data_IF_241575783632
#
_entry.id   IF_241575783632
#
_cell.length_a   1.000
_cell.length_b   1.000
_cell.length_c   1.000
_cell.angle_alpha   90.00
_cell.angle_beta   90.00
_cell.angle_gamma   90.00
#
_symmetry.space_group_name_H-M   'P 1'
#
loop_
_entity.id
_entity.type
_entity.pdbx_description
1 polymer ?
#
# COMPACT_ATOMS: atom_id res chain seq x y z
N UNK A 1 27.04 0.14 10.80
CA UNK A 1 26.03 -1.02 10.55
C UNK A 1 24.95 0.08 10.04
N UNK A 2 24.17 0.04 8.90
CA UNK A 2 23.19 0.53 8.06
C UNK A 2 21.53 0.12 9.02
N UNK A 3 20.74 0.95 9.58
CA UNK A 3 19.55 0.48 10.12
C UNK A 3 19.06 -0.28 8.92
N UNK A 4 18.43 -1.37 9.07
CA UNK A 4 17.91 -2.04 7.85
C UNK A 4 16.79 -1.68 7.97
N UNK A 5 15.92 -0.56 6.99
CA UNK A 5 14.58 -0.28 6.89
C UNK A 5 13.85 -1.36 6.79
N UNK A 6 12.41 -1.38 8.05
CA UNK A 6 11.96 -2.14 8.29
C UNK A 6 10.88 -1.50 6.87
N UNK A 7 10.66 -2.44 5.97
CA UNK A 7 10.04 -2.13 4.46
C UNK A 7 8.35 -2.48 5.14
N UNK A 8 7.68 -2.14 4.63
CA UNK A 8 6.21 -2.08 5.02
C UNK A 8 5.61 -3.16 3.79
N UNK A 9 5.49 -4.39 4.22
CA UNK A 9 5.24 -5.78 3.72
C UNK A 9 3.61 -5.43 3.39
N UNK A 10 2.86 -5.86 1.99
CA UNK A 10 1.78 -6.12 1.98
C UNK A 10 0.81 -6.95 0.71
N UNK A 11 0.08 -7.23 0.93
CA UNK A 11 -0.95 -8.44 0.39
C UNK A 11 -1.47 -7.98 -1.03
N UNK A 12 -1.46 -8.24 -2.48
CA UNK A 12 -2.30 -7.81 -3.35
C UNK A 12 -3.33 -8.58 -3.97
N UNK A 13 -4.53 -8.87 -3.41
CA UNK A 13 -5.39 -9.54 -4.60
C UNK A 13 -5.89 -9.05 -5.68
N UNK A 14 -5.47 -9.25 -7.37
CA UNK A 14 -6.48 -8.98 -8.42
C UNK A 14 -7.32 -9.58 -9.07
N UNK A 15 -8.27 -8.98 -8.99
CA UNK A 15 -9.23 -9.84 -9.93
C UNK A 15 -9.75 -8.56 -10.97
N UNK A 16 -9.39 -9.23 -12.11
CA UNK A 16 -9.66 -9.01 -13.24
C UNK A 16 -11.11 -8.69 -14.06
N UNK A 17 -11.69 -7.88 -13.98
CA UNK A 17 -13.39 -7.21 -14.60
C UNK A 17 -13.09 -6.78 -15.65
N UNK A 18 -13.89 -7.41 -16.63
CA UNK A 18 -13.85 -6.54 -18.06
C UNK A 18 -13.33 -5.16 -18.59
N UNK A 19 -12.41 -4.36 -17.70
CA UNK A 19 -12.15 -3.50 -18.53
C UNK A 19 -10.44 -2.68 -17.38
N UNK A 20 -10.98 -3.06 -16.08
CA UNK A 20 -9.92 -2.58 -15.31
C UNK A 20 -9.24 -3.66 -14.28
N UNK A 21 -7.95 -3.15 -13.85
CA UNK A 21 -8.01 -4.12 -12.44
C UNK A 21 -8.64 -3.38 -11.33
N UNK A 22 -9.20 -4.69 -10.76
CA UNK A 22 -9.79 -4.38 -9.08
C UNK A 22 -9.54 -5.52 -8.11
N UNK A 23 -9.05 -4.76 -6.71
CA UNK A 23 -8.44 -6.13 -6.07
C UNK A 23 -8.97 -4.58 -4.40
N UNK A 24 -7.92 -5.88 -3.34
CA UNK A 24 -8.04 -5.76 -2.13
C UNK A 24 -5.83 -5.24 -2.22
N UNK A 25 -6.15 -4.53 -1.25
CA UNK A 25 -4.41 -4.93 -0.76
C UNK A 25 -4.56 -4.61 0.69
N UNK A 26 -3.89 -6.13 1.26
CA UNK A 26 -3.54 -6.20 3.05
C UNK A 26 -2.59 -5.44 3.23
N UNK A 27 -2.52 -4.57 4.23
CA UNK A 27 -1.29 -3.82 4.81
C UNK A 27 -0.87 -4.44 5.74
N UNK A 28 0.18 -5.59 5.52
CA UNK A 28 0.30 -6.01 7.57
C UNK A 28 0.91 -5.60 8.20
N UNK A 29 1.81 -4.22 8.30
CA UNK A 29 2.48 -4.01 9.12
C UNK A 29 0.85 -2.83 10.09
N UNK A 30 0.14 -2.60 9.27
CA UNK A 30 -1.06 -1.39 9.60
C UNK A 30 -2.40 -2.14 10.22
N UNK A 31 -2.29 -3.25 9.78
CA UNK A 31 -3.53 -4.05 9.95
C UNK A 31 -4.80 -3.52 9.16
N UNK A 32 -4.61 -2.80 8.25
CA UNK A 32 -5.17 -2.07 7.41
C UNK A 32 -5.76 -3.40 6.12
N UNK A 33 -6.92 -2.99 5.42
CA UNK A 33 -7.36 -3.50 4.17
C UNK A 33 -7.78 -2.19 3.32
N UNK A 34 -7.79 -2.37 2.25
CA UNK A 34 -8.32 -1.35 1.20
C UNK A 34 -8.61 -1.88 0.00
N UNK A 35 -9.75 -1.67 -0.51
CA UNK A 35 -10.32 -2.15 -1.94
C UNK A 35 -9.92 -1.23 -2.94
N UNK A 36 -9.34 -1.44 -4.44
CA UNK A 36 -9.09 -0.61 -5.15
C UNK A 36 -10.29 -0.96 -6.44
N UNK A 37 -10.36 -0.36 -6.90
CA UNK A 37 -11.50 -0.28 -8.61
C UNK A 37 -10.75 0.04 -9.67
N UNK A 38 -9.40 0.89 -9.43
CA UNK A 38 -8.66 0.68 -11.02
C UNK A 38 -7.50 0.28 -10.38
N UNK A 39 -6.69 0.65 -11.42
CA UNK A 39 -5.27 0.55 -11.16
C UNK A 39 -4.58 1.95 -10.71
N UNK A 40 -5.51 2.77 -10.97
CA UNK A 40 -4.97 4.12 -10.87
C UNK A 40 -4.95 4.73 -9.29
N UNK A 41 -6.26 3.82 -9.40
CA UNK A 41 -6.64 3.94 -7.25
C UNK A 41 -5.65 3.54 -6.65
N UNK A 42 -4.81 2.04 -7.19
CA UNK A 42 -3.78 1.40 -6.44
C UNK A 42 -3.02 2.07 -6.62
N UNK A 43 -2.28 2.48 -7.46
CA UNK A 43 -1.34 3.51 -7.35
C UNK A 43 -1.16 5.12 -6.15
N UNK A 44 -2.26 5.04 -6.61
CA UNK A 44 -2.64 6.67 -5.35
C UNK A 44 -2.29 5.69 -3.95
N UNK A 45 -2.81 4.88 -3.52
CA UNK A 45 -3.33 3.65 -2.61
C UNK A 45 -1.24 3.31 -1.99
N UNK A 46 -0.74 3.26 -3.03
CA UNK A 46 1.18 3.21 -2.64
C UNK A 46 1.34 4.71 -2.35
N UNK A 47 1.31 5.44 -2.87
CA UNK A 47 1.74 6.54 -2.64
C UNK A 47 1.24 7.40 -1.18
N UNK A 48 0.14 7.44 -1.22
CA UNK A 48 -0.68 7.82 0.50
C UNK A 48 -0.03 7.30 1.52
N UNK A 49 0.26 5.45 1.57
CA UNK A 49 1.07 4.56 1.99
C UNK A 49 2.55 4.85 2.35
N UNK A 50 3.55 5.13 1.35
CA UNK A 50 4.54 5.94 1.22
C UNK A 50 4.49 7.35 1.73
N UNK A 51 4.26 8.01 1.91
CA UNK A 51 3.89 9.53 2.51
C UNK A 51 3.34 9.79 4.01
N UNK A 52 2.69 8.64 4.05
CA UNK A 52 2.87 8.24 5.73
C UNK A 52 3.87 7.56 6.25
N UNK A 53 5.01 7.32 6.10
CA UNK A 53 5.93 6.71 6.25
C UNK A 53 7.24 8.00 6.47
N UNK A 54 7.29 8.76 5.38
CA UNK A 54 7.89 9.94 5.89
C UNK A 54 7.75 10.79 7.05
N UNK A 55 6.06 11.10 7.62
CA UNK A 55 5.96 11.52 8.15
C UNK A 55 5.75 10.82 9.89
N UNK A 56 6.56 10.00 9.76
CA UNK A 56 6.16 9.36 10.81
C UNK A 56 8.04 8.93 11.68
N UNK A 57 8.71 8.95 10.43
CA UNK A 57 10.35 9.49 10.36
C UNK A 57 10.42 10.84 11.22
N UNK A 58 9.93 11.59 10.08
CA UNK A 58 10.14 13.21 10.47
C UNK A 58 9.95 13.88 11.86
N UNK A 59 8.65 12.65 12.90
CA UNK A 59 8.73 13.39 14.28
C UNK A 59 9.10 12.47 15.54
N UNK A 60 10.20 12.02 14.71
CA UNK A 60 11.08 10.78 15.87
C UNK A 60 12.68 11.42 16.26
#
# INVERSE_FOLDING_TARGET
>A
MRPKKIGQNFFVTVRRNQYDWQGEIVWLNKRKEETFRSSLEFIKLLDSALKNEEKLEENS
#
